data_IF_262418946391
#
_entry.id   IF_262418946391
#
_cell.length_a   1.000
_cell.length_b   1.000
_cell.length_c   1.000
_cell.angle_alpha   90.00
_cell.angle_beta   90.00
_cell.angle_gamma   90.00
#
_symmetry.space_group_name_H-M   'P 1'
#
loop_
_entity.id
_entity.type
_entity.pdbx_description
1 polymer ?
#
# COMPACT_ATOMS: atom_id res chain seq x y z
N UNK A 1 -30.81 -3.71 10.42
CA UNK A 1 -29.52 -3.13 10.61
C UNK A 1 -28.73 -4.23 9.77
N UNK A 2 -28.23 -3.80 8.78
CA UNK A 2 -26.94 -4.88 8.30
C UNK A 2 -25.77 -4.61 9.57
N UNK A 3 -26.19 -5.53 10.37
CA UNK A 3 -24.77 -6.00 11.18
C UNK A 3 -23.24 -6.35 10.01
N UNK A 4 -22.53 -5.06 10.22
CA UNK A 4 -21.28 -4.84 9.38
C UNK A 4 -20.06 -5.54 9.34
N UNK A 5 -20.57 -6.42 9.85
CA UNK A 5 -20.04 -7.91 9.64
C UNK A 5 -18.48 -8.42 8.83
N UNK A 6 -17.39 -7.50 8.85
CA UNK A 6 -16.22 -8.02 7.76
C UNK A 6 -15.98 -9.14 7.77
N UNK A 7 -16.46 -9.80 6.74
CA UNK A 7 -16.44 -11.04 6.49
C UNK A 7 -14.61 -11.36 6.20
N UNK A 8 -14.42 -12.58 6.76
CA UNK A 8 -13.25 -13.39 6.11
C UNK A 8 -12.77 -13.13 4.80
N UNK A 9 -13.87 -13.30 3.88
CA UNK A 9 -13.68 -13.24 2.62
C UNK A 9 -13.24 -11.15 1.90
N UNK A 10 -13.85 -11.06 2.93
CA UNK A 10 -13.88 -9.75 2.45
C UNK A 10 -12.56 -8.90 3.02
N UNK A 11 -12.09 -9.22 4.37
CA UNK A 11 -10.34 -9.26 4.15
C UNK A 11 -9.47 -9.37 3.58
N UNK A 12 -9.73 -11.03 3.38
CA UNK A 12 -9.07 -11.66 2.12
C UNK A 12 -8.60 -11.08 1.27
N UNK A 13 -9.90 -10.75 0.30
CA UNK A 13 -9.96 -9.77 -0.81
C UNK A 13 -8.93 -8.54 -0.59
N UNK A 14 -9.49 -7.75 0.50
CA UNK A 14 -8.47 -6.49 0.68
C UNK A 14 -7.26 -6.40 0.50
N UNK A 15 -6.60 -7.57 1.48
CA UNK A 15 -5.14 -7.91 1.86
C UNK A 15 -4.79 -8.28 0.18
N UNK A 16 -5.15 -8.65 -0.42
CA UNK A 16 -4.84 -8.99 -2.11
C UNK A 16 -5.02 -7.86 -2.52
N UNK A 17 -5.77 -6.84 -2.37
CA UNK A 17 -5.97 -5.71 -3.17
C UNK A 17 -4.61 -4.82 -2.98
N UNK A 18 -4.29 -4.62 -1.46
CA UNK A 18 -3.44 -3.79 -1.18
C UNK A 18 -1.99 -4.27 -1.43
N UNK A 19 -2.00 -5.55 -1.14
CA UNK A 19 -0.14 -6.70 -2.08
C UNK A 19 -0.35 -6.17 -3.46
N UNK A 20 -1.17 -6.24 -3.72
CA UNK A 20 -0.80 -5.63 -5.70
C UNK A 20 -0.77 -3.88 -5.34
N UNK A 21 -1.28 -3.27 -4.67
CA UNK A 21 -1.11 -1.80 -4.88
C UNK A 21 0.65 -1.59 -4.44
N UNK A 22 1.30 -2.39 -3.43
CA UNK A 22 2.69 -2.51 -2.60
C UNK A 22 3.15 -2.87 -4.30
N UNK A 23 3.00 -3.91 -4.50
CA UNK A 23 3.87 -4.38 -5.76
C UNK A 23 3.84 -3.23 -6.32
N UNK A 24 3.17 -2.41 -7.02
CA UNK A 24 3.20 -1.05 -8.24
C UNK A 24 4.03 -0.32 -7.30
N UNK A 25 3.53 0.51 -5.82
CA UNK A 25 4.18 1.67 -5.36
C UNK A 25 5.51 1.04 -5.23
N UNK A 26 6.31 -0.25 -4.90
CA UNK A 26 7.30 -1.25 -5.05
C UNK A 26 8.06 -0.52 -6.49
N UNK A 27 7.70 -0.60 -7.70
CA UNK A 27 8.12 -0.73 -8.46
C UNK A 27 8.46 0.74 -9.01
N UNK A 28 7.23 1.75 -8.62
CA UNK A 28 7.40 3.09 -8.65
C UNK A 28 9.05 3.97 -8.03
N UNK A 29 9.21 3.47 -7.05
CA UNK A 29 10.31 3.37 -6.09
C UNK A 29 11.64 3.04 -6.67
N UNK A 30 11.51 1.66 -7.87
CA UNK A 30 12.61 1.39 -8.20
C UNK A 30 12.75 1.64 -9.86
N UNK A 31 12.49 2.78 -9.94
CA UNK A 31 12.82 3.79 -11.03
C UNK A 31 13.53 4.56 -10.78
N UNK A 32 14.72 4.85 -11.70
CA UNK A 32 16.15 5.71 -11.35
C UNK A 32 15.54 7.35 -11.66
N UNK A 33 15.89 8.08 -11.19
CA UNK A 33 15.38 9.43 -11.09
C UNK A 33 16.47 10.28 -12.41
N UNK A 34 16.22 10.38 -13.17
CA UNK A 34 16.61 11.49 -14.42
C UNK A 34 17.23 12.54 -13.98
N UNK A 35 18.01 12.73 -15.08
CA UNK A 35 19.64 13.73 -14.51
C UNK A 35 19.21 14.80 -14.66
N UNK A 36 17.83 15.52 -15.01
CA UNK A 36 17.29 17.40 -15.35
C UNK A 36 17.50 17.52 -13.69
N UNK A 37 17.86 18.62 -13.57
CA UNK A 37 17.88 19.22 -11.99
C UNK A 37 16.40 20.13 -11.47
N UNK A 38 15.60 20.23 -12.81
CA UNK A 38 14.04 20.85 -12.73
C UNK A 38 13.43 19.84 -12.42
N UNK A 39 13.71 17.96 -13.17
CA UNK A 39 12.86 17.09 -12.65
C UNK A 39 13.21 16.27 -11.70
N UNK A 40 14.17 16.56 -11.10
CA UNK A 40 14.68 16.11 -9.56
C UNK A 40 13.93 16.79 -8.55
N UNK A 41 13.73 17.78 -8.56
CA UNK A 41 13.00 18.27 -7.38
C UNK A 41 11.31 17.78 -7.49
N UNK A 42 10.65 17.37 -8.63
CA UNK A 42 9.46 16.84 -8.93
C UNK A 42 9.83 15.12 -8.19
N UNK A 43 10.70 14.15 -8.67
CA UNK A 43 11.28 13.19 -8.54
C UNK A 43 11.17 13.10 -7.23
N UNK A 44 11.95 14.04 -5.90
CA UNK A 44 11.80 13.79 -5.08
C UNK A 44 10.42 13.51 -4.16
N UNK A 45 9.77 14.65 -4.83
CA UNK A 45 8.90 14.76 -4.41
C UNK A 45 7.65 13.64 -4.27
N UNK A 46 7.67 12.64 -5.42
CA UNK A 46 6.87 11.68 -5.90
C UNK A 46 7.56 11.15 -5.12
N UNK A 47 8.66 10.52 -4.27
CA UNK A 47 9.50 9.14 -3.77
C UNK A 47 9.34 9.22 -2.30
N UNK A 48 9.30 10.45 -1.97
CA UNK A 48 8.46 11.17 -0.57
C UNK A 48 6.95 10.51 -0.18
N UNK A 49 6.28 10.66 -1.66
CA UNK A 49 4.93 10.38 -1.36
C UNK A 49 4.63 8.82 -1.71
N UNK A 50 5.64 8.58 -2.55
CA UNK A 50 5.41 6.85 -2.67
C UNK A 50 6.28 6.09 -1.61
N UNK A 51 6.64 6.59 -0.73
CA UNK A 51 7.19 5.85 0.82
C UNK A 51 6.48 6.32 1.57
N UNK A 52 5.53 7.34 1.51
CA UNK A 52 4.68 7.67 2.50
C UNK A 52 3.30 6.48 2.74
N UNK A 53 2.85 6.78 0.82
CA UNK A 53 2.07 5.35 0.98
C UNK A 53 2.06 4.19 0.88
N UNK A 54 3.23 3.52 0.65
CA UNK A 54 4.16 2.60 1.25
C UNK A 54 3.78 1.92 2.58
N UNK A 55 4.15 3.14 3.64
CA UNK A 55 3.88 2.67 4.91
C UNK A 55 2.79 2.36 5.56
N UNK A 56 1.96 3.70 4.94
CA UNK A 56 0.14 3.47 4.82
C UNK A 56 -0.26 2.27 4.60
N UNK A 57 0.27 1.86 3.40
CA UNK A 57 -0.35 0.43 2.66
C UNK A 57 0.10 -0.68 3.85
N UNK A 58 1.25 -0.78 4.10
CA UNK A 58 1.87 -1.66 5.09
C UNK A 58 1.17 -1.82 6.22
N UNK A 59 0.59 -0.79 6.80
CA UNK A 59 0.25 -0.62 8.32
C UNK A 59 -1.25 -1.47 7.57
N UNK A 60 -1.99 -0.85 7.29
CA UNK A 60 -3.56 -1.50 6.46
C UNK A 60 -3.56 -2.91 6.82
N UNK A 61 -2.29 -3.31 6.02
CA UNK A 61 -2.18 -4.57 5.88
C UNK A 61 -1.99 -5.39 7.32
N UNK A 62 -0.96 -5.07 8.12
CA UNK A 62 -1.03 -5.52 9.26
C UNK A 62 -2.22 -5.52 10.05
N UNK A 63 -2.98 -4.41 9.90
CA UNK A 63 -4.34 -4.59 10.73
C UNK A 63 -5.44 -5.46 10.15
N UNK A 64 -5.15 -5.99 8.57
CA UNK A 64 -5.85 -6.68 8.25
C UNK A 64 -5.47 -8.06 8.62
N UNK A 65 -4.09 -8.45 8.52
CA UNK A 65 -3.55 -10.22 9.16
C UNK A 65 -3.94 -10.18 10.51
N UNK A 66 -3.67 -9.26 10.79
CA UNK A 66 -4.12 -9.08 12.51
C UNK A 66 -5.64 -9.66 12.65
N UNK A 67 -6.52 -9.16 12.27
CA UNK A 67 -7.99 -9.35 11.96
C UNK A 67 -8.39 -10.99 11.36
N UNK A 68 -7.76 -11.24 10.54
CA UNK A 68 -7.87 -12.48 9.74
C UNK A 68 -7.48 -13.46 10.79
N UNK A 69 -6.26 -13.52 11.88
CA UNK A 69 -5.72 -14.19 12.65
C UNK A 69 -6.67 -14.25 13.76
N UNK A 70 -7.97 -13.31 14.03
CA UNK A 70 -8.63 -13.66 15.18
C UNK A 70 -10.36 -14.56 14.18
N UNK A 71 -10.51 -15.12 13.36
CA UNK A 71 -10.79 -15.74 12.39
C UNK A 71 -10.34 -17.46 12.48
N UNK A 72 -9.40 -17.61 12.55
CA UNK A 72 -8.78 -18.85 12.63
C UNK A 72 -8.64 -19.69 13.94
#
# INVERSE_FOLDING_TARGET
MAENHVSKENLTRRRDEILAQLDKVNQDLQMSLDHDPEEQAIEVEQEEVAIAREASLRKELSGIDDALLDFD
#
